data_IF_752644155399
#
_entry.id   IF_752644155399
#
_cell.length_a   1.000
_cell.length_b   1.000
_cell.length_c   1.000
_cell.angle_alpha   90.00
_cell.angle_beta   90.00
_cell.angle_gamma   90.00
#
_symmetry.space_group_name_H-M   'P 1'
#
loop_
_entity.id
_entity.type
_entity.pdbx_description
1 polymer ?
#
# COMPACT_ATOMS: atom_id res chain seq x y z
N UNK A 1 -1.80 1.10 -1.20
CA UNK A 1 -2.16 0.30 -0.04
C UNK A 1 -2.14 1.28 1.38
N UNK A 2 -3.02 1.27 2.07
CA UNK A 2 -2.49 1.68 3.81
C UNK A 2 -1.47 0.35 4.16
N UNK A 3 -0.33 1.30 4.56
CA UNK A 3 0.65 0.19 5.65
C UNK A 3 0.68 -0.24 6.51
N UNK A 4 -0.67 0.02 7.15
CA UNK A 4 -1.17 -0.75 8.19
C UNK A 4 -1.95 -1.87 8.13
N UNK A 5 -2.48 -2.26 6.75
CA UNK A 5 -3.12 -2.86 6.08
C UNK A 5 -2.46 -4.44 5.53
N UNK A 6 -2.10 -4.88 6.79
CA UNK A 6 -1.38 -6.40 6.39
C UNK A 6 -1.87 -7.28 5.46
N UNK A 7 -2.87 -7.68 5.92
CA UNK A 7 -3.79 -8.39 5.03
C UNK A 7 -3.39 -8.18 3.81
N UNK A 8 -3.80 -7.53 3.54
CA UNK A 8 -3.98 -6.80 2.07
C UNK A 8 -2.96 -6.61 1.32
N UNK A 9 -1.88 -6.32 2.01
CA UNK A 9 -0.41 -6.30 1.52
C UNK A 9 0.00 -7.52 1.11
N UNK A 10 0.12 -8.86 2.01
CA UNK A 10 0.62 -9.71 1.71
C UNK A 10 -0.54 -10.87 0.75
N UNK A 11 -1.72 -10.28 0.15
CA UNK A 11 -2.30 -10.97 -1.21
C UNK A 11 -2.12 -10.26 -2.30
N UNK A 12 -1.86 -8.66 -2.39
CA UNK A 12 -0.67 -7.93 -3.45
C UNK A 12 0.51 -8.53 -3.58
N UNK A 13 1.25 -9.40 -2.45
CA UNK A 13 2.98 -9.98 -2.22
C UNK A 13 2.47 -11.13 -3.16
N UNK A 14 1.35 -11.92 -2.52
CA UNK A 14 1.43 -13.17 -3.33
C UNK A 14 0.93 -13.36 -4.90
N UNK A 15 0.28 -12.32 -5.10
CA UNK A 15 -0.02 -11.89 -6.51
C UNK A 15 1.13 -11.49 -7.59
N UNK A 16 2.53 -11.29 -7.03
CA UNK A 16 3.51 -10.82 -7.83
C UNK A 16 3.70 -9.00 -7.66
N UNK A 17 3.29 -8.66 -6.42
CA UNK A 17 2.97 -6.97 -6.78
C UNK A 17 4.16 -6.43 -5.41
N UNK A 18 4.92 -5.82 -6.31
CA UNK A 18 6.11 -5.31 -5.34
C UNK A 18 5.93 -3.71 -4.52
N UNK A 19 6.38 -3.63 -3.45
CA UNK A 19 6.62 -1.95 -2.97
C UNK A 19 7.45 -1.39 -3.74
N UNK A 20 6.96 0.16 -4.53
CA UNK A 20 8.30 0.63 -5.18
C UNK A 20 8.31 2.14 -4.40
N UNK A 21 7.25 2.34 -3.24
CA UNK A 21 7.21 3.11 -2.20
C UNK A 21 6.25 3.71 -1.62
N UNK A 22 6.63 4.77 -0.59
CA UNK A 22 5.26 5.13 0.67
C UNK A 22 5.24 6.12 0.07
N UNK A 23 3.91 6.75 0.04
CA UNK A 23 3.42 7.75 0.46
C UNK A 23 3.32 8.60 1.05
N UNK A 24 3.94 8.63 2.04
CA UNK A 24 4.03 9.64 3.65
C UNK A 24 2.35 10.35 3.44
N UNK A 25 1.72 10.74 4.20
CA UNK A 25 -0.05 11.37 4.53
C UNK A 25 -0.84 11.08 3.25
N UNK A 26 -0.21 10.20 2.29
CA UNK A 26 -0.72 10.12 0.86
C UNK A 26 -2.73 9.71 0.68
N UNK A 27 -2.61 8.82 1.85
CA UNK A 27 -4.13 8.23 1.84
C UNK A 27 -5.68 9.19 2.94
N UNK A 28 -6.50 9.27 2.56
CA UNK A 28 -7.55 10.00 3.39
C UNK A 28 -8.08 8.46 3.92
N UNK A 29 -8.51 8.26 5.44
CA UNK A 29 -8.87 7.69 6.15
C UNK A 29 -9.51 8.09 7.48
N UNK A 30 -10.82 8.22 7.55
CA UNK A 30 -11.29 8.35 8.90
C UNK A 30 -11.28 9.84 9.06
N UNK A 31 -11.07 10.68 8.31
CA UNK A 31 -11.10 11.71 8.43
C UNK A 31 -9.08 12.73 8.34
N UNK A 32 -8.48 11.25 8.63
CA UNK A 32 -7.01 11.28 9.07
C UNK A 32 -6.08 10.86 7.73
N UNK A 33 -4.66 11.75 7.49
CA UNK A 33 -4.09 11.23 6.36
C UNK A 33 -2.94 10.85 7.26
N UNK A 34 -3.11 8.94 6.30
CA UNK A 34 -2.10 8.40 6.24
C UNK A 34 -1.28 7.65 5.60
N UNK A 35 -0.10 7.07 5.55
CA UNK A 35 0.25 6.44 4.99
C UNK A 35 0.16 5.44 4.10
N UNK A 36 0.77 5.47 2.98
CA UNK A 36 -0.02 4.75 1.50
C UNK A 36 1.86 3.57 0.52
N UNK A 37 1.72 2.60 0.41
CA UNK A 37 2.34 2.18 -0.44
C UNK A 37 2.00 2.26 -1.73
N UNK A 38 2.46 2.83 -2.33
CA UNK A 38 2.68 1.84 -3.71
C UNK A 38 3.19 1.24 -4.17
N UNK A 39 2.14 -0.20 -4.94
CA UNK A 39 2.44 -1.24 -5.31
C UNK A 39 2.49 -1.32 -6.99
N UNK A 40 3.31 -1.88 -7.32
CA UNK A 40 3.20 -2.43 -9.19
C UNK A 40 3.48 -4.01 -8.86
N UNK A 41 2.99 -4.54 -10.49
CA UNK A 41 3.54 -5.46 -10.61
C UNK A 41 4.30 -5.59 -12.14
N UNK A 42 5.17 -5.93 -12.60
CA UNK A 42 5.58 -5.54 -13.85
C UNK A 42 5.53 -6.96 -14.36
N UNK A 43 5.15 -6.93 -16.03
CA UNK A 43 4.94 -8.17 -17.02
C UNK A 43 6.09 -8.27 -17.76
#
# INVERSE_FOLDING_TARGET
>A
MFVDNEPAVAVYKKYGFEIEGTGKKYGLRNGEYVDAYFMARVK
#
